data_IF_191743501802
#
_entry.id   IF_191743501802
#
_cell.length_a   1.000
_cell.length_b   1.000
_cell.length_c   1.000
_cell.angle_alpha   90.00
_cell.angle_beta   90.00
_cell.angle_gamma   90.00
#
_symmetry.space_group_name_H-M   'P 1'
#
loop_
_entity.id
_entity.type
_entity.pdbx_description
1 polymer ?
#
# COMPACT_ATOMS: atom_id res chain seq x y z
N UNK A 1 -6.23 -11.32 0.20
CA UNK A 1 -5.80 -11.86 -0.91
C UNK A 1 -4.30 -11.76 -1.38
N UNK A 2 -3.86 -12.76 -2.25
CA UNK A 2 -3.07 -13.17 -2.50
C UNK A 2 -1.42 -12.20 -2.51
N UNK A 3 -0.76 -11.70 -1.86
CA UNK A 3 0.63 -11.27 -2.02
C UNK A 3 0.32 -10.06 -1.10
N UNK A 4 -0.68 -10.03 -0.41
CA UNK A 4 -1.14 -8.96 0.96
C UNK A 4 0.55 -8.98 1.69
N UNK A 5 0.16 -7.91 2.48
CA UNK A 5 0.66 -8.01 3.92
C UNK A 5 0.31 -6.78 4.93
N UNK A 6 -0.22 -7.42 5.82
CA UNK A 6 -1.15 -7.06 7.07
C UNK A 6 -0.37 -6.78 8.24
N UNK A 7 0.97 -7.18 8.21
CA UNK A 7 1.54 -7.12 9.62
C UNK A 7 2.48 -8.55 10.01
N UNK A 8 2.64 -8.43 11.70
CA UNK A 8 3.41 -9.35 12.12
C UNK A 8 3.42 -10.39 12.90
N UNK A 9 1.85 -10.34 13.20
CA UNK A 9 1.02 -10.55 14.25
C UNK A 9 0.64 -11.93 13.63
N UNK A 10 0.50 -13.28 14.48
CA UNK A 10 -0.07 -14.46 14.02
C UNK A 10 -1.16 -14.36 13.29
N UNK A 11 -2.54 -13.37 13.57
CA UNK A 11 -3.58 -13.54 13.02
C UNK A 11 -3.56 -12.68 10.78
N UNK A 12 -2.29 -11.79 11.63
CA UNK A 12 -1.60 -11.02 10.23
C UNK A 12 -1.13 -12.19 9.39
N UNK A 13 0.02 -12.86 9.98
CA UNK A 13 0.74 -13.29 8.95
C UNK A 13 -0.14 -14.84 7.98
N UNK A 14 -1.22 -14.98 8.91
CA UNK A 14 -1.97 -16.17 8.59
C UNK A 14 -3.01 -15.22 7.41
N UNK A 15 -3.59 -14.69 7.50
CA UNK A 15 -4.05 -13.58 6.58
C UNK A 15 -3.53 -13.34 5.16
N UNK A 16 -2.29 -13.21 5.45
CA UNK A 16 -1.35 -13.31 4.39
C UNK A 16 -0.81 -14.17 3.69
N UNK A 17 -0.69 -15.05 4.67
CA UNK A 17 0.07 -16.50 4.02
C UNK A 17 1.00 -16.49 3.26
N UNK A 18 1.83 -15.80 3.52
CA UNK A 18 3.32 -15.87 3.10
C UNK A 18 4.17 -17.35 3.28
N UNK A 19 4.87 -17.68 2.80
CA UNK A 19 5.06 -19.11 3.36
C UNK A 19 6.64 -18.23 4.20
N UNK A 20 7.19 -17.75 3.68
CA UNK A 20 8.74 -17.41 4.70
C UNK A 20 8.16 -16.45 5.47
N UNK A 21 6.28 -15.46 6.17
CA UNK A 21 6.44 -15.49 6.94
C UNK A 21 5.61 -16.04 8.03
N UNK A 22 5.29 -17.40 7.43
CA UNK A 22 4.45 -18.45 8.18
C UNK A 22 5.66 -19.14 8.64
N UNK A 23 6.96 -19.70 8.26
CA UNK A 23 7.91 -20.60 8.38
C UNK A 23 8.43 -20.43 10.26
N UNK A 24 8.30 -21.45 10.92
CA UNK A 24 8.27 -21.88 12.47
C UNK A 24 7.16 -20.99 12.88
N UNK A 25 6.17 -20.67 12.47
CA UNK A 25 4.46 -20.74 13.30
C UNK A 25 3.54 -20.92 12.73
N UNK A 26 2.81 -21.66 13.84
CA UNK A 26 1.60 -22.34 13.67
C UNK A 26 0.17 -21.86 13.30
N UNK A 27 0.33 -21.40 11.97
CA UNK A 27 -0.51 -20.24 11.63
C UNK A 27 -1.93 -21.15 10.77
N UNK A 28 -2.17 -22.48 11.04
CA UNK A 28 -2.36 -23.68 10.83
C UNK A 28 -3.77 -22.94 10.20
N UNK A 29 -5.35 -23.75 10.58
CA UNK A 29 -6.39 -22.91 9.70
C UNK A 29 -7.43 -22.29 10.59
N UNK A 30 -6.48 -20.51 10.40
CA UNK A 30 -6.55 -19.22 11.31
C UNK A 30 -8.01 -18.89 10.58
N UNK A 31 -8.81 -19.57 9.76
CA UNK A 31 -9.99 -18.74 9.26
C UNK A 31 -9.94 -18.21 8.03
N UNK A 32 -8.71 -18.29 7.11
CA UNK A 32 -8.61 -17.33 6.42
C UNK A 32 -8.19 -18.20 4.71
N UNK A 33 -9.50 -17.56 3.56
CA UNK A 33 -9.04 -17.66 2.39
C UNK A 33 -8.24 -17.00 1.33
N UNK A 34 -7.15 -17.77 0.49
CA UNK A 34 -6.58 -16.75 -0.02
C UNK A 34 -7.17 -17.57 -1.70
N UNK A 35 -7.66 -15.80 -2.14
CA UNK A 35 -7.80 -15.59 -3.55
C UNK A 35 -6.68 -14.60 -4.12
N UNK A 36 -6.69 -15.05 -5.64
CA UNK A 36 -5.46 -14.05 -5.95
C UNK A 36 -6.04 -12.84 -6.34
N UNK A 37 -5.56 -11.56 -6.54
CA UNK A 37 -5.40 -10.23 -6.17
C UNK A 37 -6.26 -10.25 -7.79
N UNK A 38 -7.45 -9.73 -8.02
CA UNK A 38 -7.95 -9.60 -9.33
C UNK A 38 -8.96 -10.42 -9.95
N UNK A 39 -8.77 -11.49 -9.46
CA UNK A 39 -9.78 -13.02 -9.28
C UNK A 39 -11.55 -12.61 -8.95
N UNK A 40 -11.90 -11.84 -9.66
CA UNK A 40 -13.41 -11.94 -9.04
C UNK A 40 -13.69 -13.30 -9.05
N UNK A 41 -14.13 -13.88 -10.09
CA UNK A 41 -14.76 -15.77 -10.16
C UNK A 41 -14.35 -16.30 -8.84
N UNK A 42 -12.94 -16.68 -8.76
CA UNK A 42 -12.28 -17.39 -7.53
C UNK A 42 -12.86 -16.47 -6.18
N UNK A 43 -12.89 -15.15 -6.31
CA UNK A 43 -13.85 -14.68 -5.10
C UNK A 43 -14.97 -14.82 -4.92
N UNK A 44 -15.97 -14.87 -5.91
CA UNK A 44 -17.06 -15.42 -5.85
C UNK A 44 -17.37 -16.84 -4.73
N UNK A 45 -16.49 -17.71 -5.54
CA UNK A 45 -16.23 -19.26 -5.24
C UNK A 45 -15.64 -19.24 -3.81
N UNK A 46 -15.06 -18.39 -3.49
CA UNK A 46 -14.88 -18.61 -2.18
C UNK A 46 -15.47 -18.53 -0.92
N UNK A 47 -16.29 -17.14 -1.57
CA UNK A 47 -17.48 -16.92 -0.06
C UNK A 47 -18.37 -18.13 0.50
N UNK A 48 -18.37 -18.73 1.53
CA UNK A 48 -19.34 -19.42 2.23
C UNK A 48 -20.33 -18.84 3.26
N UNK A 49 -20.92 -19.12 3.77
CA UNK A 49 -21.84 -19.20 5.09
C UNK A 49 -21.10 -18.91 6.20
N UNK A 50 -19.15 -19.46 6.10
CA UNK A 50 -18.70 -18.57 7.48
C UNK A 50 -17.96 -17.29 7.07
N UNK A 51 -17.98 -17.13 6.00
CA UNK A 51 -17.49 -16.00 5.60
C UNK A 51 -17.70 -14.73 6.66
N UNK A 52 -17.02 -14.22 7.05
CA UNK A 52 -17.11 -12.95 7.81
C UNK A 52 -17.18 -11.54 7.00
N UNK A 53 -16.13 -11.75 6.32
CA UNK A 53 -15.51 -10.60 5.78
C UNK A 53 -14.51 -10.33 4.43
N UNK A 54 -14.44 -9.40 3.68
CA UNK A 54 -13.13 -9.44 2.82
C UNK A 54 -11.77 -7.98 3.24
N UNK A 55 -11.05 -8.49 3.33
CA UNK A 55 -9.85 -7.80 3.57
C UNK A 55 -8.47 -7.90 2.50
N UNK A 56 -8.30 -6.47 2.06
CA UNK A 56 -7.46 -5.73 1.04
C UNK A 56 -6.96 -4.94 1.50
N UNK A 57 -5.26 -4.44 0.46
CA UNK A 57 -4.97 -3.59 0.28
C UNK A 57 -5.79 -3.15 -0.75
N UNK A 58 -6.32 -1.36 -1.09
CA UNK A 58 -6.40 -0.87 -2.56
C UNK A 58 -5.34 -0.49 -3.48
N UNK A 59 -4.20 -0.34 -2.67
CA UNK A 59 -2.71 -0.83 -3.52
C UNK A 59 -2.08 -1.41 -3.01
N UNK A 60 -1.84 -2.91 -2.83
CA UNK A 60 -0.78 -3.54 -2.43
C UNK A 60 0.43 -3.32 -2.33
N UNK A 61 1.19 -2.79 -1.23
CA UNK A 61 2.60 -2.31 -1.46
C UNK A 61 3.98 -3.51 -1.44
N UNK A 62 3.86 -4.36 -0.55
CA UNK A 62 4.39 -4.75 -0.76
C UNK A 62 4.55 -6.20 -2.08
N UNK A 63 3.21 -6.42 -2.25
CA UNK A 63 3.38 -7.38 -3.58
C UNK A 63 3.55 -6.55 -4.75
N UNK A 64 4.23 -5.45 -4.88
CA UNK A 64 4.86 -4.94 -6.20
C UNK A 64 4.04 -3.73 -6.43
N UNK A 65 3.96 -2.95 -5.47
CA UNK A 65 3.07 -1.96 -5.96
C UNK A 65 1.96 -1.88 -6.60
N UNK A 66 0.78 -2.95 -6.86
CA UNK A 66 -0.28 -3.32 -7.25
C UNK A 66 -1.75 -2.54 -6.92
N UNK A 67 -1.71 -1.14 -7.24
CA UNK A 67 -3.62 -0.98 -7.65
C UNK A 67 -4.28 -1.70 -7.63
N UNK A 68 -5.56 -1.87 -6.87
CA UNK A 68 -6.78 -2.90 -7.44
C UNK A 68 -7.43 -2.47 -9.17
N UNK A 69 -7.34 -3.51 -9.59
CA UNK A 69 -8.12 -3.42 -11.20
C UNK A 69 -9.39 -2.60 -11.15
N UNK A 70 -9.75 -1.66 -11.97
CA UNK A 70 -10.77 -0.84 -12.47
C UNK A 70 -12.17 -1.80 -12.07
N UNK A 71 -12.97 -1.21 -11.42
CA UNK A 71 -14.27 -1.58 -11.32
C UNK A 71 -14.20 -2.73 -10.17
N UNK A 72 -12.75 -3.68 -10.23
CA UNK A 72 -12.72 -4.91 -8.82
C UNK A 72 -13.70 -4.39 -7.57
N UNK A 73 -13.25 -3.06 -6.85
CA UNK A 73 -13.36 -2.68 -5.69
C UNK A 73 -15.44 -2.51 -5.77
N UNK A 74 -16.04 -2.07 -6.72
CA UNK A 74 -17.01 -2.20 -6.52
C UNK A 74 -18.05 -3.65 -6.91
N UNK A 75 -17.42 -4.11 -7.37
CA UNK A 75 -17.79 -5.73 -7.45
C UNK A 75 -17.40 -6.45 -6.04
N UNK A 76 -16.54 -6.24 -5.14
CA UNK A 76 -16.10 -6.48 -4.21
C UNK A 76 -17.33 -6.31 -3.02
N UNK A 77 -17.89 -4.63 -3.59
CA UNK A 77 -18.93 -3.86 -2.58
C UNK A 77 -19.73 -4.50 -2.92
N UNK A 78 -20.44 -5.08 -3.74
CA UNK A 78 -21.95 -5.00 -4.14
C UNK A 78 -21.65 -7.04 -3.85
N UNK A 79 -20.30 -8.10 -3.97
CA UNK A 79 -20.39 -9.08 -3.34
C UNK A 79 -20.93 -9.08 -1.92
N UNK A 80 -19.94 -8.32 -1.36
CA UNK A 80 -20.59 -7.90 0.42
C UNK A 80 -21.41 -7.64 1.14
N UNK A 81 -22.36 -6.84 0.14
CA UNK A 81 -23.81 -6.74 0.18
C UNK A 81 -24.80 -7.43 -0.36
N UNK A 82 -24.55 -8.53 -1.14
CA UNK A 82 -25.23 -9.39 -1.50
C UNK A 82 -24.92 -10.76 -0.01
N UNK A 83 -23.50 -11.01 0.21
CA UNK A 83 -23.90 -11.91 1.31
C UNK A 83 -23.80 -11.33 2.89
N UNK A 84 -24.02 -9.92 2.84
CA UNK A 84 -24.24 -9.26 4.35
C UNK A 84 -23.05 -9.53 5.27
N UNK A 85 -21.52 -9.58 4.55
CA UNK A 85 -19.97 -9.61 5.12
C UNK A 85 -19.36 -8.35 4.89
N UNK A 86 -18.51 -8.31 5.53
CA UNK A 86 -17.62 -7.02 5.64
C UNK A 86 -16.74 -6.59 5.36
N UNK A 87 -16.35 -5.94 4.34
CA UNK A 87 -15.38 -5.01 3.77
C UNK A 87 -14.28 -4.13 4.38
N UNK A 88 -12.58 -4.45 4.82
CA UNK A 88 -12.10 -4.37 5.33
C UNK A 88 -11.27 -3.65 4.11
N UNK A 89 -10.44 -2.21 4.42
CA UNK A 89 -9.45 -2.26 3.62
C UNK A 89 -7.98 -1.84 4.58
N UNK A 90 -7.19 -2.05 3.71
CA UNK A 90 -5.70 -1.85 5.32
C UNK A 90 -5.06 -0.62 4.47
N UNK A 91 -5.52 0.30 4.53
CA UNK A 91 -4.48 1.12 3.94
C UNK A 91 -3.44 1.90 5.24
N UNK A 92 -2.63 0.82 5.54
CA UNK A 92 -1.82 1.07 6.19
C UNK A 92 -0.62 1.65 5.74
N UNK A 93 -0.06 1.66 4.05
CA UNK A 93 0.59 1.89 3.11
C UNK A 93 0.02 2.89 2.24
N UNK A 94 -1.39 3.32 1.79
CA UNK A 94 -1.90 3.96 1.09
C UNK A 94 -2.25 4.94 1.26
N UNK A 95 -2.38 4.78 2.82
CA UNK A 95 -3.26 5.97 3.67
C UNK A 95 -2.55 6.98 3.82
N UNK A 96 -3.12 7.87 4.94
CA UNK A 96 -2.60 9.31 5.40
C UNK A 96 -1.62 10.23 3.93
N UNK A 97 -2.70 10.31 2.80
CA UNK A 97 -2.00 11.41 1.63
C UNK A 97 -1.03 10.60 0.50
N UNK A 98 -0.66 9.32 0.91
CA UNK A 98 0.46 8.34 0.47
C UNK A 98 0.09 8.21 -0.93
N UNK A 99 -1.12 8.51 -1.26
CA UNK A 99 -1.79 8.09 -2.97
C UNK A 99 -2.64 9.51 -3.44
N UNK A 100 -2.45 10.63 -2.81
CA UNK A 100 -2.86 12.42 -3.61
C UNK A 100 -4.31 11.70 -2.75
N UNK A 101 -4.74 11.50 -1.90
CA UNK A 101 -6.68 11.33 -0.71
C UNK A 101 -5.81 11.00 0.42
N UNK A 102 -6.63 11.74 1.48
CA UNK A 102 -6.41 11.27 2.68
C UNK A 102 -6.17 9.68 3.19
N UNK A 103 -7.04 8.97 2.01
CA UNK A 103 -7.43 7.56 1.83
C UNK A 103 -7.64 7.04 0.41
N UNK A 104 -7.11 6.11 -0.17
CA UNK A 104 -6.93 5.59 -1.43
C UNK A 104 -8.36 5.45 -1.59
N UNK A 105 -9.38 5.32 -0.70
CA UNK A 105 -10.65 4.53 -0.71
C UNK A 105 -11.90 5.89 -1.28
N UNK A 106 -11.13 7.01 -1.04
CA UNK A 106 -11.95 8.21 -1.31
C UNK A 106 -12.04 8.61 -2.96
N UNK A 107 -10.78 7.95 -3.46
CA UNK A 107 -10.58 8.12 -4.90
C UNK A 107 -10.70 7.13 -6.06
N UNK A 108 -11.02 5.98 -4.69
CA UNK A 108 -11.63 4.71 -5.77
C UNK A 108 -13.20 4.41 -5.60
N UNK A 109 -13.63 5.45 -5.11
CA UNK A 109 -15.25 5.12 -5.11
C UNK A 109 -16.15 4.37 -3.99
N UNK A 110 -14.96 3.32 -3.33
CA UNK A 110 -15.70 2.61 -2.39
C UNK A 110 -15.12 2.95 -0.81
N UNK A 111 -16.36 2.93 -0.22
CA UNK A 111 -15.92 2.95 1.51
C UNK A 111 -16.11 1.77 1.90
N UNK A 112 -15.24 1.40 2.75
CA UNK A 112 -15.06 0.30 3.14
C UNK A 112 -15.92 0.24 4.70
N UNK A 113 -16.02 -1.04 5.33
CA UNK A 113 -16.69 -0.82 6.75
C UNK A 113 -16.04 -0.97 8.19
N UNK A 114 -14.62 -1.36 7.33
CA UNK A 114 -13.74 -1.26 8.14
C UNK A 114 -12.29 -0.50 7.64
N UNK A 115 -11.44 0.12 8.23
CA UNK A 115 -10.16 0.64 7.77
C UNK A 115 -9.39 0.75 8.94
N UNK A 116 -7.47 -0.17 8.46
CA UNK A 116 -6.90 0.26 9.19
C UNK A 116 -5.86 1.31 8.47
N UNK A 117 -5.60 1.99 9.65
CA UNK A 117 -4.68 3.10 9.22
C UNK A 117 -3.42 3.21 10.40
N UNK A 118 -2.40 3.24 9.95
CA UNK A 118 -0.74 3.48 10.77
C UNK A 118 0.35 4.29 10.03
N UNK A 119 1.44 4.08 10.32
CA UNK A 119 2.89 4.27 9.31
C UNK A 119 2.90 5.91 9.35
N UNK A 120 2.54 6.41 8.25
CA UNK A 120 2.55 8.06 7.69
C UNK A 120 1.41 8.83 8.99
N UNK A 121 0.16 7.96 9.68
CA UNK A 121 -0.84 8.59 10.83
C UNK A 121 0.52 9.20 12.03
N UNK A 122 1.66 8.66 12.51
CA UNK A 122 2.13 9.07 13.15
C UNK A 122 3.50 10.09 13.40
N UNK A 123 3.73 10.19 12.02
CA UNK A 123 5.06 10.82 11.58
C UNK A 123 6.48 10.54 12.26
N UNK A 124 6.16 9.46 12.28
CA UNK A 124 7.33 8.62 12.96
C UNK A 124 7.43 8.28 14.53
N UNK A 125 5.98 8.62 14.77
CA UNK A 125 6.13 7.82 16.50
C UNK A 125 4.77 6.48 15.98
N UNK A 126 4.96 5.56 16.82
CA UNK A 126 4.41 4.06 16.64
C UNK A 126 2.82 4.82 16.90
N UNK A 127 2.14 4.56 15.69
CA UNK A 127 0.17 4.49 16.20
C UNK A 127 -0.18 3.85 15.18
N UNK A 128 -1.46 3.22 15.55
CA UNK A 128 -2.33 2.82 14.28
C UNK A 128 -3.72 3.31 14.98
N UNK A 129 -4.82 3.00 14.08
CA UNK A 129 -6.09 3.11 14.08
C UNK A 129 -7.06 2.27 13.18
N UNK A 130 -8.08 1.88 13.90
CA UNK A 130 -8.81 1.10 13.19
C UNK A 130 -10.11 1.96 12.95
N UNK A 131 -10.80 2.32 12.23
CA UNK A 131 -12.55 3.16 11.85
C UNK A 131 -12.86 1.90 11.37
N UNK A 132 -14.14 2.32 11.96
CA UNK A 132 -15.17 1.58 11.71
C UNK A 132 -16.51 2.45 11.30
N UNK A 133 -17.58 1.47 10.66
CA UNK A 133 -19.01 2.00 10.70
C UNK A 133 -19.72 1.98 12.23
N UNK A 134 -20.39 2.62 12.52
CA UNK A 134 -20.97 2.70 13.70
C UNK A 134 -21.35 1.71 14.26
N UNK A 135 -22.51 0.54 12.96
CA UNK A 135 -23.08 -0.84 12.90
C UNK A 135 -21.57 -1.68 13.53
N UNK A 136 -20.80 -1.48 12.69
CA UNK A 136 -19.61 -2.79 12.84
C UNK A 136 -18.94 -2.17 14.35
N UNK A 137 -18.66 -0.50 14.82
CA UNK A 137 -18.07 -0.63 15.79
C UNK A 137 -18.94 -0.86 17.65
N UNK A 138 -20.25 -1.29 16.80
CA UNK A 138 -21.01 -1.13 18.58
C UNK A 138 -20.72 -2.54 18.93
N UNK A 139 -20.26 -3.32 19.00
CA UNK A 139 -19.82 -4.33 19.90
C UNK A 139 -18.64 -4.72 20.66
N UNK A 140 -17.77 -3.36 20.13
CA UNK A 140 -16.62 -2.92 20.44
C UNK A 140 -16.83 -1.52 21.97
N UNK A 141 -17.14 -2.29 22.86
CA UNK A 141 -17.96 -2.03 24.40
C UNK A 141 -16.60 -1.89 25.08
N UNK A 142 -16.67 -1.27 26.09
CA UNK A 142 -15.56 -0.86 27.49
C UNK A 142 -14.82 -2.53 27.81
N UNK A 143 -14.16 -2.93 28.05
CA UNK A 143 -13.21 -3.95 28.00
C UNK A 143 -13.12 -5.18 27.16
N UNK A 144 -13.87 -4.62 25.94
CA UNK A 144 -13.70 -5.83 24.72
C UNK A 144 -12.17 -5.83 24.45
N UNK A 145 -11.49 -4.65 23.94
CA UNK A 145 -10.30 -4.89 23.94
C UNK A 145 -9.37 -3.39 24.33
N UNK A 146 -8.11 -3.94 24.69
CA UNK A 146 -7.27 -2.73 25.24
C UNK A 146 -5.62 -2.60 24.62
N UNK A 147 -5.06 -1.52 25.15
CA UNK A 147 -3.65 -1.85 24.52
C UNK A 147 -3.22 -0.82 26.24
N UNK A 148 -1.93 -1.01 26.36
CA UNK A 148 -1.30 -0.21 27.35
C UNK A 148 -0.46 1.13 26.70
N UNK A 149 -0.44 0.66 25.85
CA UNK A 149 0.73 2.46 25.23
C UNK A 149 -0.22 2.82 23.97
N UNK A 150 -1.71 1.90 23.43
CA UNK A 150 -2.27 2.78 22.32
C UNK A 150 -3.44 3.86 22.81
N UNK A 151 -3.32 4.88 21.65
CA UNK A 151 -3.84 6.02 22.22
C UNK A 151 -3.38 7.07 22.78
N UNK A 152 -1.67 6.69 23.58
CA UNK A 152 -1.30 7.83 24.39
C UNK A 152 -1.30 9.14 24.01
N UNK A 153 -1.61 10.03 24.56
CA UNK A 153 -1.60 11.68 24.42
C UNK A 153 0.05 12.22 23.70
N UNK A 154 0.95 11.30 24.03
CA UNK A 154 1.72 12.07 22.77
C UNK A 154 1.99 11.70 21.28
N UNK A 155 1.47 10.05 20.92
CA UNK A 155 1.31 9.67 20.01
C UNK A 155 -0.08 10.05 19.23
N UNK A 156 -1.59 10.46 20.18
CA UNK A 156 -2.08 10.79 19.67
C UNK A 156 -1.88 12.75 19.13
N UNK A 157 -1.30 13.54 19.83
CA UNK A 157 -1.45 14.68 19.12
C UNK A 157 -0.44 14.84 17.96
N UNK A 158 0.97 13.77 17.94
CA UNK A 158 1.46 13.51 17.06
C UNK A 158 0.54 13.70 15.80
N UNK A 159 -0.06 12.46 16.03
CA UNK A 159 -1.55 12.02 14.93
C UNK A 159 -2.25 13.32 14.40
N UNK A 160 -2.89 14.19 15.83
CA UNK A 160 -3.32 15.46 14.55
C UNK A 160 -2.52 16.32 14.36
N UNK A 161 -1.36 16.50 14.80
CA UNK A 161 -0.38 17.94 13.82
C UNK A 161 0.18 17.17 12.64
N UNK A 162 0.12 15.84 11.99
CA UNK A 162 -0.01 15.35 10.83
C UNK A 162 -1.46 15.69 10.03
N UNK A 163 -2.29 15.15 10.92
CA UNK A 163 -3.62 15.39 9.99
C UNK A 163 -3.61 16.83 9.65
N UNK A 164 -3.25 18.10 10.44
CA UNK A 164 -3.69 19.36 10.52
C UNK A 164 -2.77 19.31 9.44
N UNK A 165 -1.56 19.17 8.97
CA UNK A 165 -0.55 19.33 7.85
C UNK A 165 -0.99 18.55 6.48
N UNK A 166 -1.57 17.60 6.50
CA UNK A 166 -2.18 16.87 5.60
C UNK A 166 -3.47 17.52 4.85
N UNK A 167 -4.31 18.35 5.59
CA UNK A 167 -5.32 18.66 5.53
C UNK A 167 -5.01 20.29 5.38
N UNK A 168 -4.13 20.86 5.39
CA UNK A 168 -3.94 21.90 5.15
C UNK A 168 -4.13 22.41 3.86
N UNK A 169 -4.61 23.88 3.19
CA UNK A 169 -4.77 24.37 1.51
C UNK A 169 -3.58 23.96 1.08
N UNK A 170 -3.68 23.40 0.02
CA UNK A 170 -3.25 22.82 -1.66
C UNK A 170 -1.83 21.93 -0.93
N UNK A 171 -2.22 20.97 0.56
CA UNK A 171 -0.54 20.02 0.66
C UNK A 171 -1.41 18.95 -0.39
N UNK A 172 -2.62 18.52 -0.48
CA UNK A 172 -2.63 17.30 -1.08
C UNK A 172 -2.51 17.32 -2.61
N UNK A 173 -2.69 18.62 -3.02
CA UNK A 173 -2.46 19.06 -4.48
C UNK A 173 -1.30 18.96 -4.89
N UNK A 174 -0.45 19.26 -4.20
CA UNK A 174 1.03 18.98 -4.25
C UNK A 174 1.15 17.43 -4.20
N UNK A 175 0.95 17.08 -3.59
CA UNK A 175 1.00 15.44 -3.42
C UNK A 175 0.88 14.50 -5.05
N UNK A 176 -0.45 15.14 -5.30
CA UNK A 176 -0.70 14.67 -6.56
C UNK A 176 -0.01 15.35 -7.70
N UNK A 177 0.85 16.47 -7.86
CA UNK A 177 1.37 17.35 -8.94
C UNK A 177 2.84 16.44 -8.82
N UNK A 178 3.28 16.28 -7.30
CA UNK A 178 4.40 15.82 -7.58
C UNK A 178 4.78 14.15 -7.78
N UNK A 179 3.12 13.74 -7.43
CA UNK A 179 3.27 12.16 -7.91
C UNK A 179 3.21 12.37 -9.41
N UNK A 180 2.15 13.14 -10.10
CA UNK A 180 2.37 13.16 -11.60
C UNK A 180 3.92 13.43 -12.12
N UNK A 181 4.77 14.23 -11.49
CA UNK A 181 5.65 14.35 -12.17
C UNK A 181 6.53 13.72 -11.72
N UNK A 182 6.82 12.19 -10.78
CA UNK A 182 7.40 11.24 -10.78
C UNK A 182 7.46 10.17 -11.39
N UNK A 183 5.86 10.08 -11.78
CA UNK A 183 4.73 9.42 -12.45
C UNK A 183 5.94 9.08 -14.15
N UNK A 184 5.67 10.30 -14.75
CA UNK A 184 6.07 10.86 -16.00
C UNK A 184 7.60 10.46 -16.31
N UNK A 185 8.01 11.17 -15.47
CA UNK A 185 9.66 10.70 -15.49
C UNK A 185 9.97 9.51 -15.47
N UNK A 186 8.99 8.62 -14.63
CA UNK A 186 9.43 6.88 -14.44
C UNK A 186 9.37 6.37 -16.17
N UNK A 187 8.56 6.76 -16.51
CA UNK A 187 7.61 6.33 -17.81
C UNK A 187 8.46 6.65 -19.02
N UNK A 188 8.51 7.68 -18.88
CA UNK A 188 10.15 8.44 -19.68
C UNK A 188 11.48 7.19 -20.01
N UNK A 189 11.56 7.14 -18.83
CA UNK A 189 12.69 5.98 -18.28
C UNK A 189 12.00 4.74 -18.80
N UNK A 190 11.04 4.51 -18.96
CA UNK A 190 10.85 2.56 -18.85
C UNK A 190 10.49 2.83 -21.01
N UNK A 191 10.48 4.08 -21.35
CA UNK A 191 10.38 4.45 -22.85
C UNK A 191 11.46 4.78 -23.66
N UNK A 192 12.72 4.85 -23.04
CA UNK A 192 13.74 5.12 -23.01
C UNK A 192 15.27 4.02 -22.89
N UNK A 193 14.71 3.50 -21.76
CA UNK A 193 15.35 1.57 -21.08
C UNK A 193 14.37 0.65 -21.85
N UNK A 194 13.78 0.38 -22.69
CA UNK A 194 12.62 -0.72 -22.50
C UNK A 194 13.24 -2.16 -22.11
N UNK A 195 14.48 -2.55 -22.29
CA UNK A 195 15.44 -3.75 -22.21
C UNK A 195 15.48 -3.90 -20.63
N UNK A 196 15.43 -2.83 -20.01
CA UNK A 196 15.73 -2.83 -18.32
C UNK A 196 14.28 -2.78 -18.06
N UNK A 197 13.53 -1.90 -17.96
CA UNK A 197 12.47 -1.74 -17.77
C UNK A 197 10.95 -1.96 -17.87
N UNK A 198 9.86 -2.53 -17.40
CA UNK A 198 8.94 -2.71 -17.72
C UNK A 198 7.40 -2.10 -18.14
N UNK A 199 6.93 -1.41 -16.90
CA UNK A 199 5.96 -0.93 -16.44
C UNK A 199 6.45 0.14 -15.01
N UNK A 200 5.79 1.70 -15.04
CA UNK A 200 5.26 2.00 -13.80
C UNK A 200 3.70 1.59 -13.37
N UNK A 201 3.72 1.23 -11.96
CA UNK A 201 2.28 1.13 -11.52
C UNK A 201 2.03 2.00 -10.23
N UNK A 202 1.11 2.08 -9.41
CA UNK A 202 0.85 2.97 -8.07
C UNK A 202 -0.53 3.97 -8.31
N UNK A 203 -0.48 4.81 -7.21
CA UNK A 203 -1.41 5.94 -7.19
C UNK A 203 -0.11 7.32 -6.26
N UNK A 204 -0.34 8.10 -6.69
CA UNK A 204 0.34 9.32 -6.24
C UNK A 204 1.81 9.21 -6.19
N UNK A 205 2.47 9.25 -4.68
CA UNK A 205 3.57 9.11 -4.33
C UNK A 205 3.95 7.72 -4.32
N UNK A 206 3.25 6.49 -4.22
CA UNK A 206 3.11 5.24 -3.78
C UNK A 206 3.54 4.57 -5.21
N UNK A 207 4.80 4.90 -6.01
CA UNK A 207 4.89 4.54 -7.46
C UNK A 207 6.16 2.81 -7.22
N UNK A 208 5.74 2.17 -8.21
CA UNK A 208 6.79 1.03 -8.72
C UNK A 208 6.89 0.75 -9.95
N UNK A 209 8.38 0.77 -9.88
CA UNK A 209 9.04 0.59 -11.42
C UNK A 209 9.11 -0.76 -11.72
N UNK A 210 8.55 -1.62 -12.70
CA UNK A 210 9.28 -3.06 -12.80
C UNK A 210 10.24 -3.33 -13.48
N UNK A 211 10.86 -4.36 -13.47
CA UNK A 211 12.29 -4.69 -13.75
C UNK A 211 11.91 -5.70 -14.59
N UNK A 212 12.92 -5.87 -16.00
CA UNK A 212 13.09 -6.99 -16.41
C UNK A 212 15.10 -7.38 -15.73
N UNK A 213 15.66 -7.18 -15.42
CA UNK A 213 16.88 -6.78 -14.75
C UNK A 213 16.34 -7.48 -13.42
N UNK A 214 17.68 -7.60 -12.61
CA UNK A 214 17.23 -7.93 -11.56
C UNK A 214 16.96 -6.59 -10.58
N UNK A 215 16.09 -6.43 -9.62
CA UNK A 215 15.79 -4.73 -9.33
C UNK A 215 16.89 -4.55 -8.00
N UNK A 216 17.42 -5.97 -7.53
CA UNK A 216 18.11 -6.04 -6.26
C UNK A 216 19.56 -5.50 -6.55
N UNK A 217 20.23 -6.02 -7.41
CA UNK A 217 21.37 -5.64 -8.29
C UNK A 217 21.41 -4.15 -8.45
N UNK A 218 19.83 -3.52 -8.91
CA UNK A 218 19.69 -2.17 -9.52
C UNK A 218 19.67 -1.48 -8.38
N UNK A 219 19.18 -2.05 -7.33
CA UNK A 219 18.77 -0.98 -5.74
C UNK A 219 20.18 -0.61 -5.48
N UNK A 220 21.08 -1.68 -5.13
CA UNK A 220 22.24 -1.85 -4.75
C UNK A 220 23.38 -0.62 -5.38
N UNK A 221 23.02 -0.24 -7.15
CA UNK A 221 23.80 0.94 -7.69
C UNK A 221 22.87 1.91 -7.59
N UNK A 222 21.77 2.15 -7.23
CA UNK A 222 20.94 3.18 -6.99
C UNK A 222 21.83 3.59 -5.67
N UNK A 223 21.52 2.98 -5.22
CA UNK A 223 21.99 3.14 -3.53
C UNK A 223 23.77 3.98 -3.59
N UNK A 224 24.48 3.41 -3.82
CA UNK A 224 25.74 3.77 -4.29
C UNK A 224 26.15 4.84 -5.26
N UNK A 225 25.09 5.19 -6.08
CA UNK A 225 24.81 6.45 -6.43
C UNK A 225 24.52 7.63 -5.38
N UNK A 226 23.63 7.58 -4.73
CA UNK A 226 23.12 8.34 -3.82
C UNK A 226 21.63 8.39 -3.74
N UNK A 227 20.39 7.15 -4.76
CA UNK A 227 19.17 7.01 -4.33
C UNK A 227 18.94 5.93 -3.69
N UNK A 228 17.63 6.27 -2.73
CA UNK A 228 17.25 5.39 -1.83
C UNK A 228 16.17 4.79 -2.23
N UNK A 229 15.78 3.63 -2.64
CA UNK A 229 14.83 2.73 -3.10
C UNK A 229 14.71 1.10 -2.43
N UNK A 230 13.06 1.09 -2.71
CA UNK A 230 13.17 -0.51 -1.69
C UNK A 230 12.92 -1.26 -3.32
N UNK A 231 13.15 -2.97 -2.34
CA UNK A 231 11.99 -3.80 -3.30
C UNK A 231 10.99 -4.01 -3.01
N UNK A 232 10.09 -4.22 -4.07
CA UNK A 232 9.03 -4.56 -3.75
C UNK A 232 8.76 -5.77 -4.70
N UNK A 233 7.87 -6.52 -4.30
CA UNK A 233 7.36 -7.76 -5.26
C UNK A 233 7.69 -7.80 -6.87
N UNK A 234 7.31 -8.76 -7.19
CA UNK A 234 7.55 -8.79 -9.07
C UNK A 234 8.25 -8.28 -9.54
N UNK A 235 9.69 -8.43 -8.64
CA UNK A 235 11.10 -7.86 -9.57
C UNK A 235 10.62 -6.49 -9.35
N UNK A 236 10.10 -5.63 -9.03
CA UNK A 236 9.99 -3.90 -9.16
C UNK A 236 10.49 -3.31 -7.83
N UNK A 237 10.98 -1.56 -7.97
CA UNK A 237 11.53 -1.04 -7.22
C UNK A 237 10.43 0.04 -6.77
N UNK A 238 10.58 0.58 -5.74
CA UNK A 238 9.27 1.07 -4.83
C UNK A 238 9.92 2.82 -4.25
N UNK A 239 9.01 3.42 -4.94
CA UNK A 239 9.32 4.94 -4.88
C UNK A 239 8.43 5.45 -3.87
N UNK A 240 8.92 5.85 -2.69
CA UNK A 240 8.09 6.36 -1.28
C UNK A 240 8.64 7.98 -1.45
N UNK A 241 8.95 8.91 -1.83
CA UNK A 241 9.36 9.89 -1.51
C UNK A 241 8.56 10.69 -0.35
N UNK A 242 9.25 11.45 0.65
CA UNK A 242 8.34 12.46 1.31
C UNK A 242 7.74 12.81 0.62
N UNK A 243 5.91 13.19 1.53
CA UNK A 243 4.73 14.10 0.80
C UNK A 243 4.85 15.15 0.55
N UNK A 244 5.65 15.88 1.10
CA UNK A 244 5.96 17.23 0.57
C UNK A 244 7.73 17.69 0.28
N UNK A 245 7.61 16.27 -0.93
CA UNK A 245 8.88 15.90 -1.95
C UNK A 245 8.77 17.59 -3.06
N UNK A 246 9.56 17.99 -3.32
CA UNK A 246 10.23 19.00 -4.48
C UNK A 246 10.21 18.76 -5.64
N UNK A 247 9.69 18.88 -6.60
CA UNK A 247 10.09 18.55 -7.76
C UNK A 247 11.82 18.52 -8.44
N UNK A 248 12.23 19.58 -7.90
CA UNK A 248 13.70 19.52 -7.92
C UNK A 248 14.81 18.22 -7.61
N UNK A 249 13.79 17.71 -6.42
CA UNK A 249 14.31 16.66 -5.64
C UNK A 249 13.87 15.28 -6.28
N UNK A 250 12.83 15.65 -6.94
CA UNK A 250 12.21 13.95 -7.84
C UNK A 250 12.99 14.30 -9.48
N UNK A 251 13.69 15.39 -9.66
CA UNK A 251 14.37 15.70 -10.68
C UNK A 251 15.68 15.18 -10.71
N UNK A 252 16.34 15.57 -9.39
CA UNK A 252 17.25 15.14 -9.30
C UNK A 252 17.05 13.09 -8.79
N UNK A 253 16.38 13.00 -8.31
CA UNK A 253 16.28 10.98 -8.40
C UNK A 253 15.90 10.97 -9.49
N UNK A 254 15.19 11.09 -10.96
CA UNK A 254 15.59 10.73 -11.72
C UNK A 254 16.60 10.65 -12.97
N UNK A 255 17.64 11.89 -12.95
CA UNK A 255 18.51 11.92 -13.18
C UNK A 255 19.47 11.28 -12.57
N UNK A 256 19.70 10.67 -11.19
CA UNK A 256 20.54 9.70 -10.65
C UNK A 256 20.05 8.05 -11.48
N UNK A 257 18.74 8.08 -11.42
CA UNK A 257 17.92 6.44 -12.23
C UNK A 257 18.23 6.68 -13.55
N UNK A 258 18.16 7.77 -14.11
CA UNK A 258 18.99 7.78 -15.66
C UNK A 258 19.93 7.12 -16.30
N UNK A 259 20.68 7.94 -15.08
CA UNK A 259 22.31 7.44 -15.21
C UNK A 259 22.79 6.66 -15.07
N UNK A 260 22.32 5.95 -13.82
CA UNK A 260 22.53 4.51 -13.48
C UNK A 260 21.93 3.41 -14.48
N UNK A 261 20.85 3.47 -15.23
CA UNK A 261 20.26 2.79 -15.99
C UNK A 261 21.55 3.07 -17.48
N UNK A 262 21.70 4.03 -17.61
CA UNK A 262 22.56 4.29 -18.90
C UNK A 262 23.65 3.45 -18.77
N UNK A 263 24.65 3.08 -17.58
CA UNK A 263 25.73 2.25 -17.42
C UNK A 263 25.33 1.15 -17.10
N UNK A 264 24.28 0.65 -16.90
CA UNK A 264 23.94 -0.16 -16.67
C UNK A 264 24.57 -1.57 -17.90
N UNK A 265 25.18 -2.93 -17.36
CA UNK A 265 25.47 -4.01 -18.50
C UNK A 265 24.24 -3.82 -19.24
N UNK A 266 24.19 -3.85 -20.80
CA UNK A 266 23.32 -5.02 -21.43
C UNK A 266 23.09 -6.62 -21.10
N UNK A 267 22.23 -6.88 -21.14
CA UNK A 267 22.23 -8.29 -20.83
C UNK A 267 22.41 -9.06 -22.47
N UNK A 268 24.04 -9.71 -22.54
CA UNK A 268 23.81 -10.39 -23.39
C UNK A 268 23.06 -11.89 -23.56
#
# INVERSE_FOLDING_TARGET
LRNSFHGRTLSAIASAFNPVHCDGFVVGDAGFDQVDFGDLAALKTTITENTAGIVLEPVQGEGGIRPVPKGYLASIRALCDEHDILLMFDEVQSGVGRTGSLFAYQQLGVTPDLLASAKGLGGGIPIGACLATAIVAAPMTAGSHGSTFGGNPLATAVGNAVLDELLSDGFMLNVQHAGFHLRSGLEDLVAQYPTLLSQVSGLGLMLGLRCHTDAAALIARLQSAGLLVVKAGGNSLRFLPALNVKHSEIDEALAILGRVLSEYPEQT
#
